data_IF_523765235366
#
_entry.id   IF_523765235366
#
_cell.length_a   1.000
_cell.length_b   1.000
_cell.length_c   1.000
_cell.angle_alpha   90.00
_cell.angle_beta   90.00
_cell.angle_gamma   90.00
#
_symmetry.space_group_name_H-M   'P 1'
#
loop_
_entity.id
_entity.type
_entity.pdbx_description
1 polymer ?
#
# COMPACT_ATOMS: atom_id res chain seq x y z
N UNK A 1 -32.17 54.41 62.27
CA UNK A 1 -32.62 53.50 63.52
C UNK A 1 -33.29 52.41 62.39
N UNK A 2 -32.40 51.16 63.11
CA UNK A 2 -32.68 49.93 62.44
C UNK A 2 -33.32 49.26 61.10
N UNK A 3 -33.04 48.08 60.12
CA UNK A 3 -31.70 47.48 60.49
C UNK A 3 -31.58 47.10 58.71
N UNK A 4 -30.15 46.23 58.66
CA UNK A 4 -29.66 45.60 57.91
C UNK A 4 -30.71 44.85 57.07
N UNK A 5 -30.28 44.24 55.96
CA UNK A 5 -30.80 42.75 54.79
C UNK A 5 -29.81 42.43 54.31
N UNK A 6 -28.89 41.73 54.41
CA UNK A 6 -27.47 41.19 53.68
C UNK A 6 -28.37 40.24 52.30
N UNK A 7 -27.64 40.63 51.23
CA UNK A 7 -28.33 39.13 50.00
C UNK A 7 -27.04 39.30 49.04
N UNK A 8 -26.55 37.88 49.60
CA UNK A 8 -25.58 37.53 48.95
C UNK A 8 -25.43 37.20 47.47
N UNK A 9 -25.19 37.98 46.51
CA UNK A 9 -25.16 36.72 44.99
C UNK A 9 -23.53 36.51 44.73
N UNK A 10 -23.78 35.46 44.96
CA UNK A 10 -22.26 34.51 44.31
C UNK A 10 -22.33 34.37 42.95
N UNK A 11 -21.69 35.19 42.51
CA UNK A 11 -21.11 35.47 41.28
C UNK A 11 -20.20 34.41 40.75
N UNK A 12 -20.52 33.03 40.53
CA UNK A 12 -19.20 32.42 39.86
C UNK A 12 -18.87 32.15 38.86
N UNK A 13 -17.31 33.26 38.77
CA UNK A 13 -16.97 32.94 37.18
C UNK A 13 -16.69 31.87 36.42
N UNK A 14 -16.78 31.52 35.67
CA UNK A 14 -16.51 30.06 35.18
C UNK A 14 -15.36 30.64 34.55
N UNK A 15 -14.09 30.17 34.76
CA UNK A 15 -13.31 30.54 34.05
C UNK A 15 -13.01 28.96 33.53
N UNK A 16 -13.51 29.02 31.98
CA UNK A 16 -13.01 27.79 31.41
C UNK A 16 -11.54 27.82 30.59
N UNK A 17 -11.25 27.09 31.69
CA UNK A 17 -9.74 26.05 31.02
C UNK A 17 -9.96 25.81 29.83
N UNK A 18 -9.66 26.64 28.65
CA UNK A 18 -9.35 26.01 27.09
C UNK A 18 -8.05 25.86 27.25
N UNK A 19 -7.74 24.47 27.45
CA UNK A 19 -6.55 24.02 27.03
C UNK A 19 -5.88 22.42 27.25
N UNK A 20 -6.27 21.99 25.89
CA UNK A 20 -5.45 20.04 25.63
C UNK A 20 -6.88 19.90 24.28
N UNK A 21 -6.41 20.87 23.45
CA UNK A 21 -6.13 20.52 22.13
C UNK A 21 -5.27 19.52 21.88
N UNK A 22 -5.66 17.98 22.05
CA UNK A 22 -5.54 16.68 21.35
C UNK A 22 -5.08 17.28 20.16
N UNK A 23 -3.99 17.62 19.75
CA UNK A 23 -4.12 17.52 18.32
C UNK A 23 -3.82 15.97 17.67
N UNK A 24 -4.68 15.94 17.05
CA UNK A 24 -4.67 14.46 16.02
C UNK A 24 -3.94 14.65 15.24
N UNK A 25 -3.05 13.37 15.42
CA UNK A 25 -1.67 13.27 14.87
C UNK A 25 -2.27 12.16 14.05
N UNK A 26 -2.02 13.09 12.16
CA UNK A 26 -2.20 12.23 10.79
C UNK A 26 -0.83 12.36 10.36
N UNK A 27 -0.90 11.43 9.29
CA UNK A 27 0.02 11.60 8.52
C UNK A 27 -0.17 12.65 7.85
N UNK A 28 1.08 13.62 7.97
CA UNK A 28 1.43 14.73 6.93
C UNK A 28 1.89 13.98 5.42
N UNK A 29 2.09 15.16 4.60
CA UNK A 29 2.49 14.94 3.48
C UNK A 29 4.34 14.79 3.24
N UNK A 30 5.07 14.73 4.10
CA UNK A 30 6.29 14.46 4.58
C UNK A 30 6.57 12.78 4.94
N UNK A 31 5.33 12.84 5.80
CA UNK A 31 4.73 10.86 6.31
C UNK A 31 4.82 10.14 4.91
N UNK A 32 3.76 10.35 4.21
CA UNK A 32 3.43 9.75 3.29
C UNK A 32 4.52 9.30 1.92
N UNK A 33 4.86 10.71 1.36
CA UNK A 33 6.10 10.68 0.48
C UNK A 33 7.45 10.57 0.72
N UNK A 34 8.04 11.09 1.66
CA UNK A 34 9.09 10.30 2.14
C UNK A 34 9.44 9.32 3.30
N UNK A 35 8.94 9.09 4.64
CA UNK A 35 8.75 7.88 5.07
C UNK A 35 8.24 6.72 4.79
N UNK A 36 6.93 7.17 3.91
CA UNK A 36 6.16 5.60 3.57
C UNK A 36 7.07 5.32 2.58
N UNK A 37 6.43 6.16 1.50
CA UNK A 37 6.59 5.67 0.13
C UNK A 37 8.39 4.86 0.01
N UNK A 38 9.20 5.64 0.34
CA UNK A 38 10.54 5.09 0.39
C UNK A 38 11.09 4.74 1.34
N UNK A 39 10.64 4.59 2.26
CA UNK A 39 11.18 3.63 3.67
C UNK A 39 10.19 2.58 4.38
N UNK A 40 9.46 3.15 4.30
CA UNK A 40 8.10 1.91 4.71
C UNK A 40 7.72 1.00 4.33
N UNK A 41 7.56 1.29 2.87
CA UNK A 41 6.88 0.66 2.11
C UNK A 41 7.82 -0.38 1.48
N UNK A 42 9.03 -0.03 1.01
CA UNK A 42 10.25 -0.53 0.91
C UNK A 42 11.48 -1.52 1.46
N UNK A 43 11.05 -0.87 2.35
CA UNK A 43 12.13 -1.87 3.22
C UNK A 43 12.00 -2.41 4.80
N UNK A 44 10.83 -1.63 5.41
CA UNK A 44 10.18 -2.01 7.08
C UNK A 44 8.83 -2.74 6.37
N UNK A 45 8.25 -2.59 5.48
CA UNK A 45 6.82 -3.30 5.65
C UNK A 45 7.28 -4.84 5.48
N UNK A 46 8.49 -5.17 5.03
CA UNK A 46 8.69 -6.80 3.80
C UNK A 46 8.51 -7.41 5.39
N UNK A 47 8.84 -6.83 6.65
CA UNK A 47 8.51 -8.18 7.38
C UNK A 47 7.79 -7.57 8.81
N UNK A 48 7.63 -6.70 8.68
CA UNK A 48 6.49 -5.83 9.70
C UNK A 48 5.32 -5.64 9.31
N UNK A 49 4.32 -6.87 9.00
CA UNK A 49 3.22 -6.87 8.90
C UNK A 49 2.16 -7.86 9.37
N UNK A 50 1.29 -8.21 9.07
CA UNK A 50 0.40 -8.91 10.06
C UNK A 50 0.40 -10.83 9.84
N UNK A 51 1.76 -10.86 9.21
CA UNK A 51 2.10 -12.14 8.54
C UNK A 51 3.38 -12.25 7.90
N UNK A 52 4.39 -11.62 8.35
CA UNK A 52 5.44 -11.18 8.13
C UNK A 52 6.53 -11.58 9.11
N UNK A 53 7.66 -12.22 8.90
CA UNK A 53 8.66 -12.25 10.27
C UNK A 53 8.61 -11.86 11.23
N UNK A 54 8.25 -10.39 11.19
CA UNK A 54 8.13 -9.32 12.73
C UNK A 54 6.70 -8.96 12.91
N UNK A 55 5.74 -10.06 12.99
CA UNK A 55 4.21 -9.86 12.91
C UNK A 55 4.16 -10.04 14.57
N UNK A 56 5.11 -10.14 15.25
CA UNK A 56 4.78 -10.21 16.72
C UNK A 56 5.68 -8.99 17.60
N UNK A 57 6.01 -8.25 16.46
CA UNK A 57 6.73 -6.76 16.90
C UNK A 57 5.76 -5.89 17.48
N UNK A 58 6.20 -4.82 18.51
CA UNK A 58 4.89 -3.62 18.75
C UNK A 58 5.09 -2.86 17.20
N UNK A 59 5.90 -2.92 16.39
CA UNK A 59 5.04 -2.19 14.89
C UNK A 59 5.52 -2.82 13.70
N UNK A 60 3.66 -2.90 13.69
CA UNK A 60 3.09 -3.64 12.32
C UNK A 60 2.24 -2.28 11.68
N UNK A 61 2.65 -2.97 10.29
CA UNK A 61 2.52 -1.51 8.63
C UNK A 61 1.46 -2.47 8.34
N UNK A 62 0.82 -1.84 7.20
CA UNK A 62 -0.57 -2.33 6.33
C UNK A 62 0.07 -2.07 5.23
N UNK A 63 -0.11 -2.89 4.10
CA UNK A 63 -0.30 -2.29 2.88
C UNK A 63 -1.20 -1.51 2.56
N UNK A 64 -0.48 -0.72 1.65
CA UNK A 64 -1.23 0.30 0.65
C UNK A 64 -1.36 0.80 -0.38
N UNK A 65 -0.72 -0.31 -1.22
CA UNK A 65 -0.44 -0.33 -2.68
C UNK A 65 -2.02 -0.91 -3.30
N UNK A 66 -2.55 -1.49 -2.65
CA UNK A 66 -3.90 -2.03 -3.14
C UNK A 66 -5.45 -1.36 -2.39
N UNK A 67 -5.07 -0.46 -1.65
CA UNK A 67 -6.33 0.16 -1.12
C UNK A 67 -6.65 1.48 -1.57
N UNK A 68 -7.51 1.90 -1.57
CA UNK A 68 -8.25 2.85 -2.03
C UNK A 68 -9.32 3.69 -1.08
N UNK A 69 -10.05 5.05 -1.11
CA UNK A 69 -10.69 5.72 -0.52
C UNK A 69 -10.20 5.86 1.23
N UNK A 70 -11.63 5.61 1.68
CA UNK A 70 -11.56 5.31 2.93
C UNK A 70 -10.38 4.06 3.58
N UNK A 71 -10.07 3.18 3.02
CA UNK A 71 -9.31 1.87 3.53
C UNK A 71 -8.13 2.69 3.55
N UNK A 72 -7.65 3.39 2.11
CA UNK A 72 -6.15 3.75 1.99
C UNK A 72 -5.95 4.70 3.22
N UNK A 73 -7.04 5.81 4.05
CA UNK A 73 -6.76 6.58 4.82
C UNK A 73 -6.48 6.03 5.79
N UNK A 74 -7.09 4.97 6.40
CA UNK A 74 -7.24 4.01 7.85
C UNK A 74 -5.48 3.23 7.93
N UNK A 75 -5.20 2.67 6.72
CA UNK A 75 -4.01 2.23 6.55
C UNK A 75 -3.24 3.21 6.53
N UNK A 76 -3.22 4.51 5.76
CA UNK A 76 -1.98 5.69 6.38
C UNK A 76 -1.56 6.36 7.65
N UNK A 77 -2.91 6.07 8.32
CA UNK A 77 -3.22 6.77 9.80
C UNK A 77 -3.04 5.68 10.61
N UNK A 78 -2.60 4.36 11.03
CA UNK A 78 -2.34 3.12 11.12
C UNK A 78 -0.80 3.25 11.40
N UNK A 79 -0.52 3.21 10.29
CA UNK A 79 1.25 3.17 9.66
C UNK A 79 2.07 4.53 10.20
N UNK A 80 1.26 5.70 10.24
CA UNK A 80 1.99 6.88 11.04
C UNK A 80 1.71 6.79 12.26
N UNK A 81 0.65 6.43 12.90
CA UNK A 81 1.00 5.58 14.24
C UNK A 81 2.08 4.55 14.84
N UNK A 82 2.01 3.87 14.04
CA UNK A 82 2.96 2.84 14.30
C UNK A 82 4.52 3.43 14.22
N UNK A 83 5.04 4.22 13.20
CA UNK A 83 6.19 5.09 12.77
C UNK A 83 6.35 6.20 13.64
N UNK A 84 4.90 6.83 14.64
CA UNK A 84 5.27 7.95 15.24
C UNK A 84 5.29 7.26 16.56
N UNK A 85 4.95 5.87 17.30
CA UNK A 85 5.85 5.46 18.41
C UNK A 85 6.82 5.09 18.28
N UNK A 86 6.86 4.15 17.38
CA UNK A 86 9.02 4.06 17.32
C UNK A 86 10.05 5.34 17.02
N UNK A 87 9.35 6.47 16.42
CA UNK A 87 10.06 7.49 16.67
C UNK A 87 10.40 8.25 18.04
N UNK A 88 9.52 7.65 19.23
CA UNK A 88 9.29 8.07 20.76
C UNK A 88 10.09 6.87 21.18
N UNK A 89 9.99 6.08 21.01
CA UNK A 89 10.77 5.00 21.95
C UNK A 89 12.29 4.98 21.46
N UNK A 90 12.57 5.31 23.34
CA UNK A 90 14.40 5.80 23.16
C UNK A 90 14.58 5.26 24.83
N UNK A 91 15.51 4.62 25.26
CA UNK A 91 16.48 4.68 26.45
C UNK A 91 17.08 5.77 26.30
N UNK A 92 16.63 6.36 27.93
CA UNK A 92 17.78 7.78 28.27
C UNK A 92 19.23 7.88 27.69
N UNK A 93 19.42 8.88 27.38
CA UNK A 93 20.52 8.88 26.83
C UNK A 93 20.87 8.92 25.57
N UNK A 94 19.98 8.12 24.41
CA UNK A 94 19.89 6.86 23.49
C UNK A 94 18.89 7.91 22.35
N UNK A 95 19.30 7.36 21.47
CA UNK A 95 18.72 7.88 19.66
C UNK A 95 17.25 6.71 19.84
N UNK A 96 16.28 7.13 19.35
CA UNK A 96 14.89 6.51 19.28
C UNK A 96 15.29 5.16 18.56
N UNK A 97 14.50 4.55 18.51
CA UNK A 97 14.68 2.49 18.02
C UNK A 97 14.60 3.17 16.97
N UNK A 98 13.99 3.37 15.90
CA UNK A 98 13.91 4.14 14.68
C UNK A 98 14.75 4.50 14.09
N UNK A 99 16.14 4.78 14.60
CA UNK A 99 17.45 5.30 13.91
C UNK A 99 17.78 4.12 13.86
N UNK A 100 17.78 3.33 15.21
CA UNK A 100 19.13 2.11 15.44
C UNK A 100 19.26 0.95 15.06
N UNK A 101 17.75 0.72 15.15
CA UNK A 101 17.07 -0.88 14.47
C UNK A 101 17.44 -1.47 13.26
N UNK A 102 17.23 -0.15 12.08
CA UNK A 102 17.44 -0.39 11.17
C UNK A 102 18.70 -0.37 10.54
N UNK A 103 19.87 0.23 11.15
CA UNK A 103 21.17 0.18 10.50
C UNK A 103 22.10 -0.93 11.53
N UNK A 104 21.38 -1.59 12.10
CA UNK A 104 21.91 -2.52 13.30
C UNK A 104 22.81 -2.05 14.15
N UNK A 105 22.23 -1.16 14.73
CA UNK A 105 23.35 -0.36 15.96
C UNK A 105 22.53 -0.83 17.69
N UNK A 106 21.22 -1.62 16.70
CA UNK A 106 20.95 -2.30 18.30
C UNK A 106 20.22 -3.32 17.53
N UNK A 107 20.06 -4.50 18.25
CA UNK A 107 19.02 -5.54 18.33
C UNK A 107 18.15 -5.82 17.37
N UNK A 108 18.37 -5.95 15.97
CA UNK A 108 17.42 -6.41 14.68
C UNK A 108 17.65 -7.64 14.34
N UNK A 109 16.43 -8.72 14.79
CA UNK A 109 16.62 -10.05 14.48
C UNK A 109 17.01 -10.06 12.97
N UNK A 110 16.14 -8.96 12.13
CA UNK A 110 16.53 -8.77 10.83
C UNK A 110 17.75 -8.22 9.80
N UNK A 111 18.66 -8.52 11.21
CA UNK A 111 19.63 -7.29 10.83
C UNK A 111 19.97 -6.14 10.57
N UNK A 112 20.49 -5.80 9.66
CA UNK A 112 20.77 -4.52 9.30
C UNK A 112 19.69 -4.34 7.79
N UNK A 113 18.97 -3.45 7.85
CA UNK A 113 18.08 -3.16 6.38
C UNK A 113 18.53 -1.73 5.81
N UNK A 114 19.24 -0.92 6.70
CA UNK A 114 19.38 0.24 6.13
C UNK A 114 20.84 0.54 6.44
N UNK A 115 21.82 1.21 5.39
CA UNK A 115 22.91 1.70 5.40
C UNK A 115 23.08 3.03 6.48
N UNK A 116 23.83 3.27 7.26
CA UNK A 116 24.11 4.52 7.95
C UNK A 116 24.60 5.26 7.44
N UNK A 117 24.01 6.71 7.48
CA UNK A 117 23.58 7.59 6.61
C UNK A 117 23.36 7.94 4.98
N UNK A 118 22.31 6.30 4.92
CA UNK A 118 21.82 6.68 3.85
C UNK A 118 20.76 7.66 3.79
N UNK A 119 20.37 7.56 2.76
CA UNK A 119 18.80 8.36 2.11
C UNK A 119 17.57 7.90 3.17
N UNK A 120 17.69 7.02 3.06
CA UNK A 120 16.34 6.08 4.07
C UNK A 120 16.74 6.74 5.26
N UNK A 121 17.76 5.96 6.15
CA UNK A 121 18.02 6.89 7.52
C UNK A 121 18.43 7.90 7.57
N UNK A 122 18.73 9.20 6.51
CA UNK A 122 18.41 10.65 6.56
C UNK A 122 16.55 10.61 6.48
N UNK A 123 15.97 10.79 5.93
CA UNK A 123 14.66 10.66 5.97
C UNK A 123 14.04 10.05 7.37
N UNK A 124 14.34 9.10 7.62
CA UNK A 124 14.29 8.60 9.47
C UNK A 124 14.77 9.68 10.75
N UNK A 125 15.60 9.96 10.00
CA UNK A 125 16.31 11.08 11.26
C UNK A 125 15.54 12.28 11.54
N UNK A 126 14.80 12.81 10.07
CA UNK A 126 14.05 14.01 9.81
C UNK A 126 12.78 13.87 10.44
N UNK A 127 12.25 12.19 10.51
CA UNK A 127 10.56 12.60 10.97
C UNK A 127 10.79 12.32 12.15
N UNK A 128 11.90 11.61 13.42
CA UNK A 128 12.08 11.74 14.44
C UNK A 128 12.56 13.30 14.76
N UNK A 129 13.04 13.54 13.85
CA UNK A 129 12.88 15.24 14.17
C UNK A 129 11.79 16.41 14.20
N UNK A 130 10.69 15.77 13.44
CA UNK A 130 9.39 16.53 13.41
C UNK A 130 8.55 15.97 14.68
N UNK A 131 8.59 14.53 15.14
CA UNK A 131 8.42 13.68 16.25
C UNK A 131 8.30 14.91 17.46
N UNK A 132 9.53 14.82 17.81
CA UNK A 132 10.51 15.67 18.79
C UNK A 132 9.51 17.30 18.71
N UNK A 133 8.97 17.91 17.85
CA UNK A 133 8.42 18.95 17.64
C UNK A 133 9.58 20.09 17.30
N UNK A 134 10.59 19.61 16.48
CA UNK A 134 11.88 20.28 16.18
C UNK A 134 11.22 20.57 14.68
N UNK A 135 10.94 21.85 14.52
CA UNK A 135 10.89 22.59 13.18
C UNK A 135 11.91 22.61 12.39
N UNK A 136 11.97 21.80 11.44
CA UNK A 136 13.23 22.02 9.98
C UNK A 136 12.54 22.81 8.90
N UNK A 137 13.96 23.94 8.64
CA UNK A 137 13.72 24.82 7.68
C UNK A 137 14.77 23.58 6.40
N UNK A 138 13.32 22.81 6.16
CA UNK A 138 13.28 22.38 4.64
C UNK A 138 13.34 23.39 3.70
N UNK A 139 14.70 23.46 2.72
CA UNK A 139 14.93 24.05 1.52
C UNK A 139 13.84 23.46 0.90
N UNK A 140 12.62 23.51 0.51
CA UNK A 140 11.35 22.80 -0.40
C UNK A 140 12.19 22.25 -1.89
N UNK A 141 12.60 21.25 -1.35
CA UNK A 141 13.08 20.48 -2.45
C UNK A 141 11.36 19.98 -3.18
N UNK A 142 11.66 20.40 -4.65
CA UNK A 142 10.69 20.31 -5.33
C UNK A 142 9.74 19.13 -4.56
N UNK A 143 8.49 19.35 -4.52
CA UNK A 143 7.33 18.33 -4.18
C UNK A 143 7.39 17.27 -5.09
N UNK A 144 8.16 16.15 -4.06
CA UNK A 144 8.41 14.62 -4.90
C UNK A 144 7.23 14.07 -4.81
N UNK A 145 6.08 14.19 -5.60
CA UNK A 145 5.27 13.74 -6.82
C UNK A 145 5.81 12.19 -7.18
N UNK A 146 5.73 10.97 -6.27
CA UNK A 146 5.94 9.70 -6.67
C UNK A 146 5.03 9.75 -7.88
N UNK A 147 5.45 9.21 -9.21
CA UNK A 147 4.21 8.77 -10.14
C UNK A 147 3.75 8.17 -9.81
N UNK A 148 2.57 7.54 -9.63
CA UNK A 148 1.84 5.74 -10.11
C UNK A 148 3.13 5.16 -10.31
N UNK A 149 2.74 3.89 -10.02
CA UNK A 149 3.45 2.79 -10.81
C UNK A 149 3.22 2.79 -11.89
N UNK A 150 2.03 3.04 -12.53
CA UNK A 150 1.31 3.02 -13.55
C UNK A 150 1.78 4.15 -14.82
N UNK A 151 1.98 5.27 -13.75
CA UNK A 151 2.44 6.48 -14.65
C UNK A 151 3.13 6.20 -16.26
N UNK A 152 2.27 6.42 -17.22
CA UNK A 152 2.83 6.65 -18.76
C UNK A 152 2.52 4.95 -18.97
N UNK A 153 1.56 4.22 -18.30
CA UNK A 153 1.28 3.15 -18.95
C UNK A 153 -0.31 3.72 -19.36
N UNK A 154 -0.88 3.34 -20.54
CA UNK A 154 -2.01 3.47 -20.83
C UNK A 154 -3.01 1.93 -21.08
N UNK A 155 -3.41 1.49 -20.06
CA UNK A 155 -4.52 0.97 -20.11
C UNK A 155 -5.42 0.33 -21.55
N UNK A 156 -5.31 -0.86 -22.34
CA UNK A 156 -5.68 -1.05 -23.69
C UNK A 156 -6.98 -1.05 -23.71
N UNK A 157 -7.85 -0.21 -24.35
CA UNK A 157 -9.17 -0.15 -24.74
C UNK A 157 -10.04 -0.86 -24.31
N UNK A 158 -11.26 -1.19 -24.41
CA UNK A 158 -12.45 -2.21 -23.99
C UNK A 158 -12.70 -3.27 -25.60
N UNK A 159 -12.83 -2.46 -26.85
CA UNK A 159 -12.82 -3.41 -28.20
C UNK A 159 -11.55 -4.03 -28.33
N UNK A 160 -10.32 -3.28 -27.83
CA UNK A 160 -9.02 -3.84 -28.19
C UNK A 160 -8.59 -5.20 -27.24
N UNK A 161 -8.64 -5.14 -26.39
CA UNK A 161 -8.74 -6.08 -25.55
C UNK A 161 -9.96 -7.40 -26.06
N UNK A 162 -11.41 -7.11 -26.07
CA UNK A 162 -12.18 -8.00 -26.35
C UNK A 162 -11.28 -8.94 -27.53
N UNK A 163 -10.98 -7.82 -28.99
CA UNK A 163 -10.20 -8.19 -29.84
C UNK A 163 -8.94 -9.29 -29.07
N UNK A 164 -8.21 -8.96 -28.51
CA UNK A 164 -7.18 -9.76 -28.03
C UNK A 164 -7.77 -11.41 -27.57
N UNK A 165 -8.22 -11.18 -26.56
CA UNK A 165 -8.61 -12.62 -25.75
C UNK A 165 -9.22 -13.27 -26.56
N UNK A 166 -10.34 -12.63 -27.80
CA UNK A 166 -11.27 -13.37 -28.67
C UNK A 166 -9.89 -14.61 -30.16
N UNK A 167 -9.40 -13.33 -30.23
CA UNK A 167 -8.10 -14.19 -30.84
C UNK A 167 -7.16 -15.31 -30.41
N UNK A 168 -6.80 -14.63 -29.13
CA UNK A 168 -5.97 -15.84 -27.96
C UNK A 168 -6.73 -17.16 -27.50
N UNK A 169 -7.54 -17.10 -27.38
CA UNK A 169 -8.59 -17.54 -26.66
C UNK A 169 -9.58 -18.75 -27.58
N UNK A 170 -9.78 -18.37 -28.57
CA UNK A 170 -10.41 -19.40 -29.82
C UNK A 170 -10.33 -18.87 -30.88
N UNK A 171 -9.08 -18.33 -31.65
CA UNK A 171 -8.55 -18.04 -32.90
C UNK A 171 -9.46 -17.22 -33.82
N UNK A 172 -10.52 -16.55 -32.97
CA UNK A 172 -11.53 -15.67 -33.82
C UNK A 172 -11.80 -14.47 -33.52
N UNK A 173 -11.93 -13.22 -34.59
CA UNK A 173 -12.73 -12.18 -33.90
C UNK A 173 -13.60 -12.05 -33.34
N UNK A 174 -13.82 -10.98 -32.37
CA UNK A 174 -15.14 -10.65 -31.75
C UNK A 174 -16.45 -10.91 -32.66
N UNK A 175 -17.47 -11.94 -32.63
CA UNK A 175 -19.02 -11.18 -32.83
C UNK A 175 -19.42 -10.49 -32.67
N UNK A 176 -20.45 -9.67 -33.79
CA UNK A 176 -21.55 -8.29 -33.36
C UNK A 176 -21.76 -8.56 -31.90
N UNK A 177 -22.61 -9.60 -31.48
CA UNK A 177 -23.13 -9.18 -30.19
C UNK A 177 -22.03 -9.32 -29.31
N UNK A 178 -21.06 -9.66 -29.30
CA UNK A 178 -20.01 -9.59 -28.17
C UNK A 178 -19.67 -8.12 -27.93
N UNK A 179 -18.84 -7.80 -29.42
CA UNK A 179 -18.90 -6.20 -29.14
C UNK A 179 -19.91 -4.90 -28.98
N UNK A 180 -21.07 -5.21 -29.09
CA UNK A 180 -21.84 -4.60 -28.70
C UNK A 180 -22.15 -5.01 -27.09
N UNK A 181 -22.16 -6.17 -26.56
CA UNK A 181 -22.04 -5.99 -25.05
C UNK A 181 -21.01 -5.74 -24.65
N UNK A 182 -19.62 -5.13 -25.30
CA UNK A 182 -18.96 -4.55 -24.91
C UNK A 182 -18.72 -3.11 -24.90
N UNK A 183 -19.66 -3.00 -25.65
CA UNK A 183 -19.83 -1.17 -26.10
C UNK A 183 -21.07 -0.56 -24.48
N UNK A 184 -22.10 -1.67 -24.65
CA UNK A 184 -23.22 -1.37 -23.80
C UNK A 184 -22.68 -1.48 -22.26
N UNK A 185 -22.08 -2.32 -21.67
CA UNK A 185 -21.63 -2.94 -20.23
C UNK A 185 -20.46 -2.54 -20.06
N UNK A 186 -19.50 -1.88 -20.52
CA UNK A 186 -17.99 -2.17 -20.86
C UNK A 186 -17.44 -3.65 -20.29
N UNK A 187 -16.36 -3.40 -19.21
CA UNK A 187 -15.45 -4.48 -18.77
C UNK A 187 -16.46 -5.53 -18.11
N UNK A 188 -17.40 -5.03 -17.46
CA UNK A 188 -18.68 -6.00 -16.34
C UNK A 188 -19.01 -6.79 -17.31
N UNK A 189 -19.21 -6.61 -18.97
CA UNK A 189 -19.98 -7.68 -19.66
C UNK A 189 -18.81 -8.81 -20.56
N UNK A 190 -18.02 -8.37 -20.18
CA UNK A 190 -16.79 -9.32 -20.43
C UNK A 190 -16.93 -10.85 -19.75
N UNK A 191 -17.28 -10.67 -18.54
CA UNK A 191 -17.39 -11.99 -17.75
C UNK A 191 -18.13 -12.98 -18.55
N UNK A 192 -19.90 -12.94 -18.80
CA UNK A 192 -20.09 -13.34 -19.48
C UNK A 192 -19.51 -14.05 -21.00
N UNK A 193 -18.90 -12.93 -21.50
CA UNK A 193 -18.44 -13.16 -22.70
C UNK A 193 -17.31 -14.08 -22.56
N UNK A 194 -16.59 -14.04 -22.01
CA UNK A 194 -15.35 -15.45 -21.56
C UNK A 194 -15.97 -16.95 -21.28
N UNK A 195 -16.96 -16.83 -20.19
CA UNK A 195 -18.01 -18.22 -20.03
C UNK A 195 -18.16 -18.73 -21.35
N UNK A 196 -18.81 -17.88 -22.08
CA UNK A 196 -19.29 -18.58 -23.37
C UNK A 196 -17.86 -18.88 -24.40
N UNK A 197 -16.97 -18.00 -24.69
CA UNK A 197 -15.97 -18.24 -25.35
C UNK A 197 -15.02 -19.39 -24.98
N UNK A 198 -15.17 -20.01 -23.68
CA UNK A 198 -14.51 -21.13 -23.03
C UNK A 198 -15.31 -22.41 -22.94
N UNK A 199 -16.68 -22.30 -23.49
CA UNK A 199 -17.49 -23.78 -23.43
C UNK A 199 -17.15 -23.57 -25.30
N UNK A 200 -16.69 -22.67 -25.92
CA UNK A 200 -16.79 -22.75 -27.17
C UNK A 200 -15.60 -24.24 -27.82
N UNK A 201 -15.85 -24.75 -28.94
CA UNK A 201 -15.19 -26.09 -29.32
C UNK A 201 -13.46 -25.26 -29.80
N UNK A 202 -13.38 -24.40 -30.41
CA UNK A 202 -12.05 -23.60 -30.84
C UNK A 202 -11.21 -23.13 -29.64
N UNK A 203 -11.75 -23.03 -28.07
CA UNK A 203 -11.44 -22.61 -27.04
C UNK A 203 -10.37 -24.23 -26.90
N UNK A 204 -11.27 -25.09 -27.02
CA UNK A 204 -10.59 -26.63 -26.16
C UNK A 204 -9.74 -26.57 -27.73
N UNK A 205 -9.42 -26.82 -28.95
CA UNK A 205 -8.66 -26.52 -29.78
C UNK A 205 -7.35 -25.75 -29.64
N UNK A 206 -7.41 -24.49 -29.04
CA UNK A 206 -6.35 -23.99 -28.47
C UNK A 206 -5.61 -24.16 -27.33
N UNK A 207 -6.75 -24.56 -26.71
CA UNK A 207 -6.44 -25.34 -25.67
C UNK A 207 -5.17 -26.60 -25.82
N UNK A 208 -5.50 -27.26 -26.64
CA UNK A 208 -4.74 -28.69 -26.96
C UNK A 208 -3.52 -28.12 -27.79
N UNK A 209 -3.49 -27.26 -28.43
CA UNK A 209 -2.20 -26.29 -29.42
C UNK A 209 -1.36 -26.14 -28.42
N UNK A 210 -1.93 -24.93 -27.38
CA UNK A 210 -0.64 -24.57 -25.93
C UNK A 210 -0.16 -25.64 -25.31
N UNK A 211 -1.09 -26.41 -25.03
CA UNK A 211 -0.05 -27.90 -24.19
C UNK A 211 0.58 -28.56 -24.86
N UNK A 212 0.31 -28.92 -26.42
CA UNK A 212 1.14 -29.33 -27.68
C UNK A 212 2.51 -28.53 -27.65
N UNK A 213 2.58 -26.83 -27.46
CA UNK A 213 3.80 -26.12 -27.44
C UNK A 213 5.02 -26.37 -26.44
N UNK A 214 3.90 -27.13 -25.05
CA UNK A 214 4.94 -27.61 -23.95
C UNK A 214 5.08 -29.10 -24.24
N UNK A 215 4.22 -29.83 -24.11
CA UNK A 215 4.59 -31.41 -23.79
C UNK A 215 5.02 -32.02 -25.41
N UNK A 216 4.58 -31.15 -26.42
CA UNK A 216 4.82 -32.07 -27.63
C UNK A 216 4.73 -33.25 -28.31
N UNK A 217 3.20 -33.42 -27.78
CA UNK A 217 2.63 -34.61 -27.71
C UNK A 217 2.20 -34.86 -29.06
N UNK A 218 1.52 -34.19 -30.05
CA UNK A 218 1.14 -34.48 -31.50
C UNK A 218 2.93 -34.57 -32.21
N UNK A 219 2.58 -35.74 -32.72
CA UNK A 219 3.92 -36.35 -33.92
C UNK A 219 4.95 -37.19 -33.28
N UNK A 220 4.54 -37.62 -31.82
CA UNK A 220 5.04 -38.71 -30.72
C UNK A 220 4.55 -40.41 -31.06
N UNK A 221 5.00 -40.86 -31.88
CA UNK A 221 4.46 -42.40 -32.36
C UNK A 221 4.45 -43.21 -30.96
N UNK A 222 4.91 -43.02 -29.39
CA UNK A 222 5.22 -44.08 -28.42
C UNK A 222 4.21 -43.87 -27.47
N UNK A 223 4.54 -44.44 -26.06
CA UNK A 223 4.07 -44.26 -25.02
C UNK A 223 4.88 -43.44 -24.18
N UNK A 224 4.32 -42.46 -23.76
CA UNK A 224 5.02 -41.27 -23.09
C UNK A 224 5.46 -42.07 -21.55
N UNK A 225 4.79 -42.75 -21.19
CA UNK A 225 5.59 -43.43 -19.81
C UNK A 225 7.27 -43.64 -20.31
N UNK A 226 7.70 -44.27 -21.37
CA UNK A 226 9.01 -44.49 -21.52
C UNK A 226 10.09 -43.94 -21.77
N UNK A 227 8.75 -41.89 -21.60
CA UNK A 227 10.28 -41.18 -21.47
C UNK A 227 11.19 -40.63 -20.58
N UNK A 228 10.36 -41.35 -18.67
CA UNK A 228 10.85 -40.68 -18.10
C UNK A 228 11.31 -41.97 -17.06
N UNK A 229 11.72 -43.01 -17.60
CA UNK A 229 12.11 -44.52 -17.35
C UNK A 229 13.53 -44.26 -17.97
#
# INVERSE_FOLDING_TARGET
MKPIQVMLLAMSLKVSLTGTDKTDLSPDHYFINEVWAKVGELSCLKCHQDSGEAEDSRFILQETILLNGKALQTARIANFKAFAKMARMKKVGHPPRLLLKPIGEMDHEGEQVLKPDSTGHTILKAFVQRMEGKSLSFKTIEKYKPSSFFEGVTMIENESLLRRLTLSLAGRLPTPKERQDIRLMGLPGLNGILEKLMAEKPFFDRLKEGFNDIFLTNGYDGNGELILS
#
